data_IF_964382746863
#
_entry.id   IF_964382746863
#
_cell.length_a   1.000
_cell.length_b   1.000
_cell.length_c   1.000
_cell.angle_alpha   90.00
_cell.angle_beta   90.00
_cell.angle_gamma   90.00
#
_symmetry.space_group_name_H-M   'P 1'
#
loop_
_entity.id
_entity.type
_entity.pdbx_description
1 polymer ?
#
# COMPACT_ATOMS: atom_id res chain seq x y z
N UNK A 1 4.52 -27.34 -10.10
CA UNK A 1 3.86 -26.98 -11.04
C UNK A 1 2.93 -25.53 -10.80
N UNK A 2 3.67 -24.74 -11.40
CA UNK A 2 2.81 -23.21 -10.91
C UNK A 2 1.58 -22.92 -11.72
N UNK A 3 1.01 -21.62 -11.38
CA UNK A 3 -0.23 -21.91 -11.24
C UNK A 3 -0.30 -20.34 -12.17
N UNK A 4 -1.66 -20.03 -12.66
CA UNK A 4 -1.63 -18.68 -13.12
C UNK A 4 -3.47 -18.28 -12.30
N UNK A 5 -3.74 -19.16 -11.34
CA UNK A 5 -4.99 -19.04 -10.24
C UNK A 5 -4.20 -17.95 -9.28
N UNK A 6 -4.26 -16.65 -9.32
CA UNK A 6 -4.25 -15.99 -8.12
C UNK A 6 -4.65 -16.44 -6.68
N UNK A 7 -5.58 -16.87 -6.73
CA UNK A 7 -6.11 -17.86 -5.21
C UNK A 7 -4.84 -18.53 -5.12
N UNK A 8 -4.53 -19.29 -5.69
CA UNK A 8 -3.58 -20.60 -5.86
C UNK A 8 -2.18 -19.77 -4.50
N UNK A 9 -1.80 -20.87 -3.83
CA UNK A 9 -0.96 -20.79 -3.00
C UNK A 9 0.41 -21.08 -3.67
N UNK A 10 0.53 -21.71 -4.81
CA UNK A 10 1.27 -21.79 -5.99
C UNK A 10 1.41 -20.72 -7.33
N UNK A 11 0.46 -19.23 -6.96
CA UNK A 11 0.49 -18.08 -8.09
C UNK A 11 1.73 -17.91 -8.31
N UNK A 12 1.89 -17.62 -9.57
CA UNK A 12 3.76 -17.30 -9.76
C UNK A 12 3.87 -16.51 -9.68
N UNK A 13 3.52 -14.63 -9.54
CA UNK A 13 3.82 -13.89 -9.37
C UNK A 13 3.68 -13.80 -7.61
N UNK A 14 4.51 -13.54 -6.88
CA UNK A 14 4.53 -13.61 -5.18
C UNK A 14 5.38 -12.74 -4.94
N UNK A 15 4.83 -12.06 -3.79
CA UNK A 15 6.16 -11.05 -3.27
C UNK A 15 5.94 -11.80 -2.50
N UNK A 16 7.11 -12.00 -1.15
CA UNK A 16 6.88 -12.72 0.48
C UNK A 16 5.96 -13.45 0.76
N UNK A 17 5.99 -15.01 -0.73
CA UNK A 17 4.44 -15.59 0.05
C UNK A 17 3.07 -15.30 -0.63
N UNK A 18 3.41 -14.07 -1.07
CA UNK A 18 1.65 -13.64 -1.36
C UNK A 18 1.83 -13.10 -2.81
N UNK A 19 0.59 -13.51 -3.12
CA UNK A 19 -0.50 -12.90 -4.69
C UNK A 19 0.43 -11.65 -4.71
N UNK A 20 1.20 -11.18 -5.88
CA UNK A 20 1.02 -9.74 -6.66
C UNK A 20 -0.28 -9.81 -7.47
N UNK A 21 -0.85 -8.62 -7.21
CA UNK A 21 -2.45 -9.08 -8.25
C UNK A 21 -2.80 -7.01 -8.19
N UNK A 22 -3.34 -6.83 -9.42
CA UNK A 22 -3.86 -5.68 -9.52
C UNK A 22 -5.32 -4.98 -9.07
N UNK A 23 -5.31 -3.88 -8.72
CA UNK A 23 -6.41 -3.59 -7.96
C UNK A 23 -7.58 -4.28 -8.76
N UNK A 24 -7.67 -4.00 -9.67
CA UNK A 24 -8.69 -4.35 -10.61
C UNK A 24 -9.42 -6.31 -10.58
N UNK A 25 -7.92 -6.50 -10.16
CA UNK A 25 -8.24 -8.22 -10.23
C UNK A 25 -8.78 -8.27 -8.57
N UNK A 26 -8.27 -7.68 -7.95
CA UNK A 26 -8.94 -7.78 -6.54
C UNK A 26 -10.48 -7.39 -6.32
N UNK A 27 -10.73 -6.31 -6.61
CA UNK A 27 -12.27 -5.86 -7.43
C UNK A 27 -12.85 -7.02 -8.09
N UNK A 28 -12.69 -7.75 -8.65
CA UNK A 28 -13.09 -8.78 -9.09
C UNK A 28 -13.40 -10.07 -8.80
N UNK A 29 -12.74 -10.14 -7.57
CA UNK A 29 -12.78 -11.55 -6.76
C UNK A 29 -14.22 -11.04 -5.47
N UNK A 30 -15.20 -12.06 -5.57
CA UNK A 30 -16.33 -12.37 -4.00
C UNK A 30 -15.62 -11.79 -2.82
N UNK A 31 -16.25 -11.42 -1.86
CA UNK A 31 -16.15 -11.27 -0.58
C UNK A 31 -15.48 -12.12 0.08
N UNK A 32 -16.01 -14.06 -0.33
CA UNK A 32 -15.60 -14.83 0.19
C UNK A 32 -14.10 -15.54 0.44
N UNK A 33 -13.52 -14.81 -1.34
CA UNK A 33 -12.20 -15.00 -1.85
C UNK A 33 -11.39 -14.38 -1.22
N UNK A 34 -11.50 -13.12 -0.86
CA UNK A 34 -11.25 -12.35 0.16
C UNK A 34 -10.47 -12.02 1.26
N UNK A 35 -11.91 -12.33 2.20
CA UNK A 35 -11.98 -12.87 3.59
C UNK A 35 -11.05 -13.44 3.90
N UNK A 36 -10.05 -13.07 4.94
CA UNK A 36 -8.67 -13.65 5.61
C UNK A 36 -7.56 -13.88 4.63
N UNK A 37 -7.40 -13.37 3.52
CA UNK A 37 -6.47 -13.63 2.57
C UNK A 37 -5.51 -11.99 2.62
N UNK A 38 -4.29 -12.10 2.33
CA UNK A 38 -3.35 -11.24 2.17
C UNK A 38 -2.41 -11.41 0.30
N UNK A 39 -2.69 -9.92 -0.16
CA UNK A 39 -2.38 -9.56 -1.22
C UNK A 39 -1.27 -8.76 -1.03
N UNK A 40 -0.33 -8.71 -2.61
CA UNK A 40 0.19 -7.44 -2.44
C UNK A 40 -0.11 -6.63 -3.78
N UNK A 41 -0.55 -5.54 -3.32
CA UNK A 41 -0.88 -4.18 -4.89
C UNK A 41 0.72 -3.42 -4.94
N UNK A 42 1.22 -3.43 -6.09
CA UNK A 42 1.93 -2.28 -6.36
C UNK A 42 1.41 -0.71 -6.87
N UNK A 43 1.14 0.30 -6.26
CA UNK A 43 0.55 1.06 -6.60
C UNK A 43 0.46 2.68 -5.94
N UNK A 44 0.35 3.43 -6.12
CA UNK A 44 0.17 4.81 -5.24
C UNK A 44 -0.93 5.18 -4.50
N UNK A 45 -0.92 6.40 -3.76
CA UNK A 45 -1.73 7.08 -3.12
C UNK A 45 -2.73 8.02 -3.76
N UNK A 46 -3.86 7.68 -3.98
CA UNK A 46 -4.68 8.77 -5.07
C UNK A 46 -5.49 9.70 -3.88
N UNK A 47 -6.01 9.40 -2.95
CA UNK A 47 -6.63 10.38 -2.39
C UNK A 47 -6.62 9.87 -0.56
N UNK A 48 -7.11 10.68 0.22
CA UNK A 48 -7.55 10.75 1.63
C UNK A 48 -9.22 10.44 2.23
N UNK A 49 -9.75 9.11 2.50
CA UNK A 49 -10.80 9.30 2.84
C UNK A 49 -11.24 9.17 4.27
N UNK A 50 -10.30 8.71 5.31
CA UNK A 50 -10.39 8.69 6.94
C UNK A 50 -8.72 9.77 7.01
N UNK A 51 -9.07 11.04 7.40
CA UNK A 51 -8.29 12.03 7.82
C UNK A 51 -7.27 11.22 9.09
N UNK A 52 -5.89 11.59 8.81
CA UNK A 52 -4.79 11.00 9.69
C UNK A 52 -5.39 11.86 11.54
N UNK A 53 -5.42 10.87 11.99
CA UNK A 53 -5.40 10.97 13.71
C UNK A 53 -4.81 10.42 14.64
N UNK A 54 -4.54 10.58 15.72
CA UNK A 54 -3.92 9.70 17.15
C UNK A 54 -4.53 9.60 17.89
N UNK A 55 -5.30 8.84 18.25
CA UNK A 55 -5.78 8.22 19.23
C UNK A 55 -5.69 7.09 20.42
N UNK A 56 -5.07 6.94 21.06
CA UNK A 56 -5.42 5.84 22.25
C UNK A 56 -3.69 5.67 22.15
N UNK A 57 -3.22 6.34 21.67
CA UNK A 57 -1.56 5.56 21.29
C UNK A 57 -1.78 4.71 19.72
N UNK A 58 -2.97 5.55 18.86
CA UNK A 58 -3.02 4.23 17.64
C UNK A 58 -2.97 5.27 16.70
N UNK A 59 -2.29 5.39 15.50
CA UNK A 59 -2.59 6.10 14.06
C UNK A 59 -3.98 5.81 13.48
N UNK A 60 -4.26 6.59 12.86
CA UNK A 60 -5.70 5.98 12.04
C UNK A 60 -5.17 6.86 10.73
N UNK A 61 -5.57 6.21 9.55
CA UNK A 61 -5.21 6.83 8.85
C UNK A 61 -6.55 6.02 7.51
N UNK A 62 -6.86 6.31 6.56
CA UNK A 62 -7.53 5.61 4.99
C UNK A 62 -6.86 6.15 3.81
N UNK A 63 -7.10 6.15 2.86
CA UNK A 63 -6.43 6.21 1.61
C UNK A 63 -7.38 5.29 0.18
N UNK A 64 -7.65 6.10 -0.47
CA UNK A 64 -7.40 5.25 -1.64
C UNK A 64 -6.26 4.76 -2.66
N UNK A 65 -6.31 3.57 -3.10
CA UNK A 65 -4.55 3.33 -3.69
C UNK A 65 -5.27 2.82 -5.01
N UNK A 66 -4.60 3.81 -6.42
CA UNK A 66 -4.38 3.18 -7.13
C UNK A 66 -3.20 2.23 -8.22
N UNK A 67 -3.19 1.66 -8.82
CA UNK A 67 -2.24 1.00 -9.86
C UNK A 67 -2.69 1.24 -11.10
N UNK A 68 -3.25 2.53 -11.57
CA UNK A 68 -4.31 2.57 -12.48
C UNK A 68 -5.03 1.86 -13.73
N UNK A 69 -5.61 1.18 -12.52
CA UNK A 69 -6.93 0.16 -12.83
C UNK A 69 -7.52 1.12 -12.81
N UNK A 70 -8.91 1.12 -13.86
CA UNK A 70 -9.88 1.53 -13.76
C UNK A 70 -10.77 1.66 -12.50
N UNK A 71 -10.60 0.41 -11.88
CA UNK A 71 -10.59 0.98 -10.14
C UNK A 71 -10.22 1.14 -9.11
N UNK A 72 -10.31 2.00 -7.81
CA UNK A 72 -9.46 2.44 -6.72
C UNK A 72 -9.77 1.07 -5.44
N UNK A 73 -8.98 0.90 -5.01
CA UNK A 73 -9.21 0.30 -3.75
C UNK A 73 -8.60 1.00 -2.16
N UNK A 74 -10.00 1.12 -1.60
CA UNK A 74 -9.90 1.71 -0.12
C UNK A 74 -9.44 1.02 0.90
N UNK A 75 -8.12 1.78 1.45
CA UNK A 75 -7.31 0.83 2.64
C UNK A 75 -7.30 1.71 3.62
N UNK A 76 -6.89 1.15 4.81
CA UNK A 76 -6.51 1.97 6.13
C UNK A 76 -5.03 1.42 6.26
N UNK A 77 -4.05 2.39 6.90
CA UNK A 77 -2.77 1.88 6.60
C UNK A 77 -2.82 1.52 8.49
N UNK A 78 -2.37 0.50 9.00
CA UNK A 78 -1.55 -0.17 10.01
C UNK A 78 -0.91 1.15 10.84
N UNK A 79 -1.38 0.81 12.13
CA UNK A 79 -0.79 1.51 13.02
C UNK A 79 0.99 1.64 12.91
N UNK A 80 1.74 0.92 12.46
CA UNK A 80 2.83 0.89 12.68
C UNK A 80 3.54 0.92 11.36
N UNK A 81 2.61 1.00 10.11
CA UNK A 81 2.94 1.66 8.75
C UNK A 81 3.45 2.99 8.87
N UNK A 82 2.36 3.66 9.70
CA UNK A 82 2.56 4.92 9.32
C UNK A 82 3.27 5.39 10.35
N UNK A 83 3.74 4.45 11.88
CA UNK A 83 4.41 5.07 12.60
C UNK A 83 6.08 4.94 11.74
N UNK A 84 6.27 3.95 11.03
CA UNK A 84 7.60 3.76 10.06
C UNK A 84 8.18 4.91 9.20
N UNK A 85 6.53 5.61 8.72
CA UNK A 85 6.53 6.01 7.54
C UNK A 85 6.89 7.51 8.39
N UNK A 86 6.28 8.16 9.58
CA UNK A 86 6.52 8.81 9.97
C UNK A 86 7.70 9.30 11.39
N UNK A 87 8.11 8.20 11.74
CA UNK A 87 9.51 7.71 12.55
C UNK A 87 8.85 7.79 14.02
N UNK A 88 7.44 7.74 14.08
CA UNK A 88 7.11 8.48 14.99
C UNK A 88 6.09 7.50 15.41
N UNK A 89 6.09 6.29 16.73
CA UNK A 89 4.61 6.00 17.48
C UNK A 89 3.21 7.15 17.79
N UNK A 90 2.42 6.48 17.39
CA UNK A 90 0.72 7.29 18.21
C UNK A 90 1.36 7.66 19.65
N UNK A 91 1.93 7.13 20.62
CA UNK A 91 2.15 7.41 22.02
C UNK A 91 3.15 8.35 22.18
N UNK A 92 4.46 8.55 21.42
CA UNK A 92 5.39 9.64 21.02
C UNK A 92 4.40 10.95 20.42
N UNK A 93 3.71 10.96 19.57
CA UNK A 93 3.02 11.76 19.17
C UNK A 93 1.62 12.47 19.90
N UNK A 94 1.44 11.48 20.40
CA UNK A 94 0.31 12.22 21.68
C UNK A 94 1.14 13.15 22.98
N UNK A 95 2.32 12.49 23.21
CA UNK A 95 3.31 13.20 23.58
C UNK A 95 3.25 14.75 23.21
N UNK A 96 3.86 14.62 22.01
CA UNK A 96 4.03 16.25 21.40
C UNK A 96 3.18 16.92 21.28
N UNK A 97 1.87 16.47 21.07
CA UNK A 97 0.53 17.02 20.68
C UNK A 97 0.45 17.46 22.22
N UNK A 98 0.78 17.27 23.49
CA UNK A 98 0.77 18.04 24.89
C UNK A 98 1.79 18.79 25.21
N UNK A 99 2.68 19.09 24.23
CA UNK A 99 3.54 20.35 24.12
C UNK A 99 2.85 21.76 23.42
N UNK A 100 2.37 22.80 24.17
CA UNK A 100 1.84 23.79 23.11
C UNK A 100 3.11 25.31 23.20
N UNK A 101 3.81 24.64 23.03
CA UNK A 101 5.17 25.51 22.98
C UNK A 101 5.16 26.02 21.26
N UNK A 102 5.88 27.36 21.13
CA UNK A 102 5.79 27.60 19.51
C UNK A 102 6.62 26.58 18.68
N UNK A 103 7.92 25.86 19.70
CA UNK A 103 8.54 25.06 19.17
C UNK A 103 8.19 24.02 18.67
N UNK A 104 7.35 23.20 19.66
CA UNK A 104 6.76 22.20 19.78
C UNK A 104 5.72 21.78 19.01
N UNK A 105 4.82 22.85 18.57
CA UNK A 105 3.93 23.07 17.50
C UNK A 105 4.45 23.20 15.99
N UNK A 106 5.71 23.54 15.99
CA UNK A 106 6.46 23.96 14.49
C UNK A 106 7.22 22.59 14.48
N UNK A 107 7.59 21.62 15.41
CA UNK A 107 8.27 20.53 15.29
C UNK A 107 7.02 19.58 14.68
N UNK A 108 5.97 19.26 15.05
CA UNK A 108 4.71 19.00 15.10
C UNK A 108 4.25 19.03 13.58
N UNK A 109 4.47 20.63 12.79
CA UNK A 109 3.40 20.61 11.99
C UNK A 109 5.13 20.31 10.69
N UNK A 110 5.86 20.22 10.84
CA UNK A 110 7.08 19.55 10.09
C UNK A 110 6.99 18.67 9.97
N UNK A 111 6.60 17.59 11.22
CA UNK A 111 6.86 15.93 10.62
C UNK A 111 5.10 15.90 9.76
N UNK A 112 4.08 16.74 10.37
CA UNK A 112 2.68 16.33 9.49
C UNK A 112 3.22 16.84 8.09
N UNK A 113 3.93 18.24 7.59
CA UNK A 113 4.28 18.07 5.97
C UNK A 113 5.05 17.19 5.53
N UNK A 114 6.28 16.56 6.12
CA UNK A 114 7.08 15.28 5.89
C UNK A 114 5.66 14.04 5.32
N UNK A 115 4.71 13.88 6.41
CA UNK A 115 3.99 13.28 6.31
C UNK A 115 3.47 13.22 5.36
N UNK A 116 3.07 14.06 4.88
CA UNK A 116 2.17 14.25 3.75
C UNK A 116 2.79 14.01 2.34
N UNK A 117 3.90 14.63 2.46
CA UNK A 117 4.51 14.69 1.16
C UNK A 117 5.30 13.10 1.05
N UNK A 118 5.33 12.61 1.56
CA UNK A 118 5.84 10.88 1.62
C UNK A 118 4.65 10.08 0.96
N UNK A 119 3.55 10.62 1.67
CA UNK A 119 1.92 9.69 1.32
C UNK A 119 1.98 10.01 -0.16
N UNK A 120 2.27 11.75 -0.66
CA UNK A 120 1.77 12.19 -2.14
C UNK A 120 2.66 11.71 -3.16
N UNK A 121 3.51 11.21 -2.56
CA UNK A 121 5.14 10.65 -3.15
C UNK A 121 5.01 9.30 -2.94
N UNK A 122 4.34 8.28 -2.54
CA UNK A 122 3.76 6.87 -1.95
C UNK A 122 3.61 6.54 -3.34
N UNK A 123 5.17 5.84 -3.96
CA UNK A 123 4.27 4.32 -4.79
C UNK A 123 5.10 3.75 -4.55
N UNK A 124 4.47 2.34 -4.19
CA UNK A 124 5.28 0.93 -3.55
C UNK A 124 4.21 -0.39 -3.42
N UNK A 125 5.05 -1.09 -3.21
CA UNK A 125 4.28 -2.92 -2.94
C UNK A 125 3.72 -2.34 -1.29
N UNK A 126 2.45 -2.71 -1.78
CA UNK A 126 1.37 -2.77 -0.14
C UNK A 126 1.28 -4.43 -0.03
N UNK A 127 1.73 -4.56 0.96
CA UNK A 127 0.28 -5.73 1.17
C UNK A 127 -0.36 -5.33 2.28
N UNK A 128 -1.67 -6.08 1.51
CA UNK A 128 -3.00 -5.60 1.87
C UNK A 128 -3.84 -6.94 2.53
N UNK A 129 -3.89 -6.93 3.65
CA UNK A 129 -4.69 -7.81 4.55
C UNK A 129 -6.35 -7.65 4.78
N UNK A 130 -7.41 -8.35 4.46
CA UNK A 130 -8.59 -8.54 4.74
C UNK A 130 -8.82 -9.33 5.65
N UNK A 131 -9.40 -8.77 6.98
CA UNK A 131 -10.00 -9.08 7.66
C UNK A 131 -11.09 -10.07 7.77
N UNK A 132 -11.84 -10.79 8.90
CA UNK A 132 -13.52 -11.42 8.88
C UNK A 132 -14.44 -10.77 8.73
N UNK A 133 -14.05 -9.37 8.95
CA UNK A 133 -15.24 -8.68 9.10
C UNK A 133 -15.92 -7.92 8.04
N UNK A 134 -15.06 -8.07 6.80
CA UNK A 134 -15.51 -7.96 5.68
C UNK A 134 -15.27 -6.52 5.16
N UNK A 135 -14.88 -5.62 6.22
CA UNK A 135 -14.61 -4.04 6.28
C UNK A 135 -13.78 -3.55 4.78
N UNK A 136 -13.43 -2.57 4.76
CA UNK A 136 -11.71 -1.63 3.98
C UNK A 136 -10.99 -2.68 4.94
N UNK A 137 -9.97 -3.08 3.79
CA UNK A 137 -8.69 -4.00 4.11
C UNK A 137 -7.67 -2.85 4.82
N UNK A 138 -6.52 -3.51 5.13
CA UNK A 138 -5.45 -2.87 6.22
C UNK A 138 -4.40 -2.66 5.38
N UNK A 139 -2.97 -2.13 4.79
CA UNK A 139 -1.97 -2.00 4.51
C UNK A 139 -1.32 -2.61 5.47
N UNK A 140 -0.62 -3.88 5.78
CA UNK A 140 0.64 -3.77 6.91
C UNK A 140 1.41 -3.59 7.05
N UNK A 141 2.02 -3.70 5.54
CA UNK A 141 3.92 -3.19 5.17
C UNK A 141 3.64 -2.88 3.81
N UNK A 142 4.79 -1.94 3.64
CA UNK A 142 5.30 -1.18 2.63
C UNK A 142 6.26 -1.62 2.00
N UNK A 143 6.81 -2.20 0.89
CA UNK A 143 7.92 -3.16 0.46
C UNK A 143 9.05 -2.15 -0.01
N UNK A 144 9.82 -2.39 -0.35
CA UNK A 144 10.98 -1.35 -0.59
C UNK A 144 10.82 -2.01 -1.98
N UNK A 145 11.46 -1.01 -3.01
CA UNK A 145 11.50 -1.04 -4.42
C UNK A 145 12.51 -1.80 -5.29
N UNK A 146 12.88 -3.24 -4.54
CA UNK A 146 14.12 -3.93 -5.08
C UNK A 146 14.17 -4.08 -6.19
N UNK A 147 15.31 -5.05 -7.17
CA UNK A 147 15.25 -5.58 -8.59
C UNK A 147 14.44 -6.94 -8.25
N UNK A 148 14.27 -7.48 -7.29
CA UNK A 148 13.87 -8.85 -7.65
C UNK A 148 12.39 -8.45 -7.70
N UNK A 149 11.71 -7.68 -6.55
CA UNK A 149 10.07 -7.72 -6.79
C UNK A 149 9.74 -6.74 -7.72
N UNK A 150 10.55 -5.46 -8.50
CA UNK A 150 10.44 -5.21 -9.83
C UNK A 150 10.51 -6.06 -10.88
N UNK A 151 11.54 -7.49 -10.89
CA UNK A 151 11.46 -7.88 -11.70
C UNK A 151 10.19 -9.16 -12.16
N UNK A 152 9.44 -9.52 -10.71
CA UNK A 152 8.24 -10.23 -10.61
C UNK A 152 7.02 -9.61 -11.50
N UNK A 153 7.17 -8.23 -10.76
CA UNK A 153 6.28 -6.75 -11.64
C UNK A 153 6.08 -7.27 -13.15
N UNK A 154 7.12 -7.12 -13.19
CA UNK A 154 7.52 -6.61 -15.41
C UNK A 154 6.92 -8.14 -15.31
N UNK A 155 7.87 -9.46 -14.82
CA UNK A 155 7.03 -10.65 -15.23
C UNK A 155 5.74 -10.95 -15.97
N UNK A 156 4.77 -10.27 -14.42
CA UNK A 156 3.61 -10.18 -14.50
C UNK A 156 2.68 -9.54 -15.63
N UNK A 157 3.25 -8.46 -15.97
CA UNK A 157 2.87 -7.55 -17.05
C UNK A 157 3.47 -7.86 -18.46
N UNK A 158 4.30 -8.45 -18.44
CA UNK A 158 4.50 -9.00 -19.95
C UNK A 158 3.75 -10.23 -20.50
N UNK A 159 3.58 -11.26 -19.15
CA UNK A 159 2.43 -12.52 -19.49
C UNK A 159 0.96 -11.80 -19.42
N UNK A 160 0.44 -11.07 -18.14
CA UNK A 160 -0.65 -10.55 -18.30
C UNK A 160 -1.22 -9.06 -18.80
N UNK A 161 -1.78 -9.61 -20.17
CA UNK A 161 -1.65 -8.31 -21.06
C UNK A 161 -2.78 -6.91 -20.06
N UNK A 162 -3.87 -7.81 -19.43
CA UNK A 162 -4.90 -6.81 -18.31
C UNK A 162 -3.80 -6.12 -17.11
N UNK A 163 -2.52 -6.23 -17.58
CA UNK A 163 -2.30 -5.61 -15.93
C UNK A 163 -1.11 -4.01 -16.87
N UNK A 164 -0.85 -4.15 -18.40
CA UNK A 164 -0.73 -3.05 -18.88
C UNK A 164 -0.48 -1.94 -18.83
N UNK A 165 -1.50 -1.56 -17.63
CA UNK A 165 -1.73 -0.23 -17.11
C UNK A 165 -0.68 0.08 -16.11
N UNK A 166 0.11 -1.11 -15.47
CA UNK A 166 0.97 -0.90 -14.30
C UNK A 166 2.33 -0.15 -14.84
N UNK A 167 2.53 -0.35 -16.35
CA UNK A 167 3.45 0.35 -16.67
C UNK A 167 3.51 1.84 -16.57
N UNK A 168 2.53 2.56 -16.50
CA UNK A 168 2.51 4.10 -16.39
C UNK A 168 3.15 4.49 -14.46
N UNK A 169 2.90 3.48 -14.28
CA UNK A 169 2.80 3.66 -12.55
C UNK A 169 4.40 3.34 -12.47
N UNK A 170 5.30 2.52 -13.22
CA UNK A 170 6.35 2.25 -12.90
C UNK A 170 7.28 3.48 -12.76
N UNK A 171 8.78 3.44 -11.87
CA UNK A 171 9.25 4.48 -12.19
C UNK A 171 10.15 4.76 -13.48
N UNK A 172 10.49 5.75 -14.13
CA UNK A 172 11.30 5.89 -15.22
C UNK A 172 12.61 5.06 -15.66
N UNK A 173 13.08 4.54 -14.92
CA UNK A 173 14.17 3.87 -14.72
C UNK A 173 13.92 2.25 -15.04
N UNK A 174 12.66 1.74 -14.76
CA UNK A 174 12.28 0.08 -14.73
C UNK A 174 12.32 0.04 -16.76
N UNK A 175 13.21 -0.41 -17.13
CA UNK A 175 13.81 -0.87 -18.49
C UNK A 175 12.98 -2.06 -18.57
N UNK A 176 11.51 -1.87 -19.53
CA UNK A 176 11.10 -3.23 -20.28
C UNK A 176 11.38 -3.14 -21.48
N UNK A 177 12.24 -4.25 -21.83
CA UNK A 177 12.91 -4.43 -22.60
C UNK A 177 11.50 -4.49 -23.86
N UNK A 178 11.08 -3.26 -24.80
CA UNK A 178 10.28 -3.05 -25.83
C UNK A 178 10.96 -4.44 -27.13
N UNK A 179 10.28 -5.71 -26.57
CA UNK A 179 9.87 -6.45 -27.66
C UNK A 179 9.08 -6.47 -28.94
#
# INVERSE_FOLDING_TARGET
>A
MESDDLLSPRYRFQIEGHSLVTVNQINQLPDADRTDRTFVVFGEVMDVFERVRVSGGQWKLGVQISDRSERMLSVRFHTDVIAAMVGHDGVAMETMKRDRSEEGLKRLQEILIRFKNNLCELRSFMRVQYDRSGDIPFVTELYEYTAPRQATLKAKVARERSTAHLLEVLPPDCDIVKR
#
